data_IF_365163251235
#
_entry.id   IF_365163251235
#
_cell.length_a   1.000
_cell.length_b   1.000
_cell.length_c   1.000
_cell.angle_alpha   90.00
_cell.angle_beta   90.00
_cell.angle_gamma   90.00
#
_symmetry.space_group_name_H-M   'P 1'
#
loop_
_entity.id
_entity.type
_entity.pdbx_description
1 polymer ?
#
# COMPACT_ATOMS: atom_id res chain seq x y z
N UNK A 1 0.36 9.83 35.36
CA UNK A 1 0.87 9.01 34.18
C UNK A 1 0.22 9.13 33.07
N UNK A 2 0.98 9.88 32.21
CA UNK A 2 -0.10 10.33 30.90
C UNK A 2 0.23 8.81 30.29
N UNK A 3 -0.20 7.84 30.10
CA UNK A 3 0.28 7.12 29.09
C UNK A 3 -0.63 6.91 27.89
N UNK A 4 0.89 7.16 26.79
CA UNK A 4 0.81 7.33 25.41
C UNK A 4 0.42 6.38 24.95
N UNK A 5 -0.93 6.11 24.69
CA UNK A 5 -1.75 5.42 23.77
C UNK A 5 -0.85 4.99 22.30
N UNK A 6 -0.16 4.77 22.11
CA UNK A 6 0.33 4.04 21.13
C UNK A 6 -0.92 3.96 20.03
N UNK A 7 -1.27 4.46 19.19
CA UNK A 7 -2.46 4.09 18.24
C UNK A 7 -2.19 2.52 17.69
N UNK A 8 -2.89 1.96 17.55
CA UNK A 8 -2.55 0.27 17.48
C UNK A 8 -2.34 -0.08 15.80
N UNK A 9 -1.23 -0.56 15.42
CA UNK A 9 -0.87 -0.61 14.37
C UNK A 9 -1.91 -1.47 13.87
N UNK A 10 -2.41 -1.34 12.56
CA UNK A 10 -3.17 -1.81 11.64
C UNK A 10 -2.97 -3.34 11.56
N UNK A 11 -3.79 -4.54 11.46
CA UNK A 11 -3.56 -5.68 10.92
C UNK A 11 -3.71 -6.22 10.10
N UNK A 12 -2.69 -7.12 9.63
CA UNK A 12 -2.36 -7.23 8.18
C UNK A 12 -4.45 -8.75 7.75
N UNK A 13 -4.27 -8.12 6.49
CA UNK A 13 -5.61 -9.16 5.95
C UNK A 13 -5.83 -9.31 4.74
N UNK A 14 -5.50 -10.56 4.57
CA UNK A 14 -5.30 -11.20 3.24
C UNK A 14 -6.06 -10.94 2.26
N UNK A 15 -7.64 -10.45 2.88
CA UNK A 15 -8.76 -10.40 1.49
C UNK A 15 -8.24 -8.76 0.86
N UNK A 16 -7.55 -8.11 1.89
CA UNK A 16 -7.49 -6.63 1.08
C UNK A 16 -6.08 -6.43 0.48
N UNK A 17 -5.31 -8.00 0.60
CA UNK A 17 -3.97 -8.10 -0.31
C UNK A 17 -4.78 -8.88 -1.91
N UNK A 18 -5.64 -9.34 -1.75
CA UNK A 18 -6.77 -9.93 -2.75
C UNK A 18 -7.23 -8.66 -3.60
N UNK A 19 -7.97 -7.43 -2.92
CA UNK A 19 -7.99 -6.36 -3.09
C UNK A 19 -6.89 -5.59 -4.05
N UNK A 20 -6.03 -5.32 -3.26
CA UNK A 20 -4.94 -4.60 -4.14
C UNK A 20 -4.16 -5.20 -5.12
N UNK A 21 -4.40 -6.20 -5.29
CA UNK A 21 -3.77 -7.33 -6.97
C UNK A 21 -5.20 -6.94 -7.70
N UNK A 22 -6.23 -6.86 -7.42
CA UNK A 22 -7.28 -6.22 -8.60
C UNK A 22 -7.15 -4.92 -9.11
N UNK A 23 -6.52 -3.97 -7.56
CA UNK A 23 -5.30 -2.84 -8.43
C UNK A 23 -4.46 -2.44 -9.35
N UNK A 24 -4.40 -3.54 -10.08
CA UNK A 24 -3.00 -3.44 -10.76
C UNK A 24 -3.58 -2.99 -12.28
N UNK A 25 -5.04 -3.48 -12.83
CA UNK A 25 -5.14 -2.61 -14.10
C UNK A 25 -5.53 -1.42 -13.98
N UNK A 26 -6.14 -0.91 -13.00
CA UNK A 26 -6.35 0.80 -13.25
C UNK A 26 -6.05 1.36 -11.93
N UNK A 27 -5.37 2.51 -11.83
CA UNK A 27 -5.91 3.03 -10.28
C UNK A 27 -7.11 4.18 -10.22
N UNK A 28 -7.95 3.97 -10.86
CA UNK A 28 -9.12 4.49 -10.44
C UNK A 28 -10.43 3.22 -10.29
N UNK A 29 -10.32 2.26 -10.65
CA UNK A 29 -10.54 0.89 -10.63
C UNK A 29 -11.54 1.24 -9.01
N UNK A 30 -12.98 1.16 -9.08
CA UNK A 30 -13.61 0.67 -7.93
C UNK A 30 -13.66 -0.60 -7.71
N UNK A 31 -13.47 -1.02 -6.01
CA UNK A 31 -13.64 -1.75 -5.88
C UNK A 31 -14.98 -2.00 -5.25
N UNK A 32 -15.90 -2.98 -5.48
CA UNK A 32 -16.96 -3.13 -5.16
C UNK A 32 -17.20 -4.16 -3.64
N UNK A 33 -16.71 -4.69 -2.78
CA UNK A 33 -16.06 -5.40 -1.73
C UNK A 33 -15.21 -4.58 -0.96
N UNK A 34 -14.44 -3.21 -1.18
CA UNK A 34 -13.77 -2.46 -0.48
C UNK A 34 -14.44 -1.66 0.41
N UNK A 35 -14.37 -1.49 1.57
CA UNK A 35 -15.42 -0.42 2.37
C UNK A 35 -15.01 0.97 1.88
N UNK A 36 -16.31 1.71 1.86
CA UNK A 36 -16.37 2.95 0.78
C UNK A 36 -15.51 4.23 1.92
N UNK A 37 -15.03 3.60 2.95
CA UNK A 37 -13.94 4.88 3.70
C UNK A 37 -12.85 3.67 3.47
N UNK A 38 -12.06 3.00 2.94
CA UNK A 38 -10.97 2.33 2.75
C UNK A 38 -10.09 3.15 1.89
N UNK A 39 -8.87 3.45 2.42
CA UNK A 39 -7.61 4.54 2.15
C UNK A 39 -6.87 3.16 1.18
N UNK A 40 -6.75 4.07 -0.12
CA UNK A 40 -6.02 3.23 -1.47
C UNK A 40 -4.74 3.97 -1.61
N UNK A 41 -3.65 3.70 -1.29
CA UNK A 41 -1.86 4.01 -1.35
C UNK A 41 -1.72 3.05 -2.58
N UNK A 42 -1.30 3.94 -3.93
CA UNK A 42 -0.32 3.41 -4.95
C UNK A 42 0.84 4.16 -5.43
N UNK A 43 1.68 3.68 -5.27
CA UNK A 43 3.00 3.87 -5.42
C UNK A 43 3.39 3.13 -7.27
N UNK A 44 4.41 4.18 -7.76
CA UNK A 44 4.47 3.43 -9.01
C UNK A 44 5.95 3.95 -9.17
N UNK A 45 6.79 3.37 -10.18
CA UNK A 45 8.39 3.75 -10.45
C UNK A 45 8.68 2.83 -11.89
N UNK A 46 10.31 3.57 -12.19
CA UNK A 46 10.12 2.57 -13.63
C UNK A 46 11.54 1.65 -13.28
N UNK A 47 11.18 0.34 -13.81
CA UNK A 47 11.76 -0.39 -13.79
C UNK A 47 13.45 -0.46 -14.64
N UNK A 48 14.22 0.24 -13.86
CA UNK A 48 15.71 0.42 -14.51
C UNK A 48 16.47 -1.03 -14.48
N UNK A 49 16.17 -1.78 -15.97
CA UNK A 49 16.59 -2.72 -15.82
C UNK A 49 16.23 -3.97 -14.79
N UNK A 50 16.87 -5.43 -15.23
CA UNK A 50 16.49 -6.48 -14.62
C UNK A 50 16.05 -6.67 -13.08
N UNK A 51 14.48 -6.77 -12.45
CA UNK A 51 14.46 -6.71 -10.87
C UNK A 51 15.41 -7.64 -10.49
N UNK A 52 15.72 -7.16 -9.06
CA UNK A 52 15.97 -8.37 -7.68
C UNK A 52 15.91 -7.33 -6.68
N UNK A 53 15.74 -8.70 -5.74
CA UNK A 53 15.24 -8.08 -4.12
C UNK A 53 15.86 -6.87 -3.93
N UNK A 54 16.82 -6.38 -4.22
CA UNK A 54 17.55 -5.34 -3.86
C UNK A 54 17.06 -4.03 -4.25
N UNK A 55 16.32 -4.34 -5.59
CA UNK A 55 15.94 -3.10 -6.40
C UNK A 55 14.97 -2.71 -5.76
N UNK A 56 13.71 -3.99 -5.23
CA UNK A 56 12.72 -4.03 -5.53
C UNK A 56 12.16 -3.10 -3.43
N UNK A 57 13.51 -4.02 -2.83
CA UNK A 57 13.64 -3.45 -1.31
C UNK A 57 13.41 -1.98 -1.09
N UNK A 58 14.63 -1.41 -2.20
CA UNK A 58 14.91 -0.03 -2.42
C UNK A 58 13.26 0.75 -2.96
N UNK A 59 12.59 0.10 -3.61
CA UNK A 59 11.79 0.89 -4.25
C UNK A 59 10.17 0.73 -3.40
N UNK A 60 10.29 -0.30 -2.38
CA UNK A 60 8.97 -0.17 -1.20
C UNK A 60 9.32 0.85 0.17
N UNK A 61 10.83 0.80 0.17
CA UNK A 61 11.52 1.61 1.66
C UNK A 61 10.81 3.41 0.80
N UNK A 62 11.13 3.64 -0.54
CA UNK A 62 10.81 4.73 -1.33
C UNK A 62 8.96 4.91 -0.94
N UNK A 63 8.59 3.83 -1.20
CA UNK A 63 6.28 4.44 -1.43
C UNK A 63 6.61 4.25 -0.12
N UNK A 64 6.81 3.49 1.05
CA UNK A 64 6.54 3.33 2.34
C UNK A 64 6.95 5.44 2.98
N UNK A 65 8.58 5.44 2.56
CA UNK A 65 8.82 6.70 2.96
C UNK A 65 8.09 8.16 2.20
N UNK A 66 7.80 7.77 1.08
CA UNK A 66 6.54 8.47 0.66
C UNK A 66 4.78 8.88 1.34
N UNK A 67 4.68 7.75 1.57
CA UNK A 67 3.74 7.84 2.00
C UNK A 67 3.27 8.29 3.63
N UNK A 68 4.41 7.78 4.39
CA UNK A 68 4.64 8.73 5.69
C UNK A 68 4.54 9.80 5.54
N UNK A 69 5.43 10.64 4.81
CA UNK A 69 5.48 12.09 4.57
C UNK A 69 3.66 12.80 4.42
N UNK A 70 3.41 12.08 3.39
CA UNK A 70 2.21 12.86 2.39
C UNK A 70 0.47 12.08 2.84
N UNK A 71 0.74 10.72 3.35
CA UNK A 71 -0.65 10.28 2.97
C UNK A 71 -0.97 9.62 4.99
N UNK A 72 0.02 9.98 6.18
CA UNK A 72 -0.08 9.43 7.05
C UNK A 72 -1.49 9.69 8.19
N UNK A 73 -1.78 10.53 8.15
CA UNK A 73 -3.11 11.24 8.65
C UNK A 73 -4.43 10.44 7.76
N UNK A 74 -4.06 9.76 6.63
CA UNK A 74 -5.06 9.17 6.14
C UNK A 74 -5.41 7.86 6.19
N UNK A 75 -3.91 7.23 6.72
CA UNK A 75 -4.03 5.89 7.23
C UNK A 75 -4.32 5.69 8.82
N UNK A 76 -4.36 6.74 9.74
CA UNK A 76 -4.31 6.96 11.03
C UNK A 76 -5.67 6.15 11.20
N UNK A 77 -5.87 5.60 12.59
CA UNK A 77 -7.26 5.07 13.22
C UNK A 77 -7.72 3.66 12.30
N UNK A 78 -6.76 3.48 10.95
CA UNK A 78 -7.39 1.95 10.11
C UNK A 78 -7.23 1.07 11.30
N UNK A 79 -7.81 0.14 11.22
CA UNK A 79 -7.60 -1.19 12.04
C UNK A 79 -6.70 -2.36 10.89
N UNK A 80 -7.05 -2.25 9.82
CA UNK A 80 -6.46 -3.44 8.62
C UNK A 80 -6.00 -2.89 7.42
N UNK A 81 -4.74 -3.92 7.04
CA UNK A 81 -3.96 -3.18 5.88
C UNK A 81 -4.12 -4.71 4.53
N UNK A 82 -3.38 -4.77 3.98
CA UNK A 82 -3.42 -5.09 2.61
C UNK A 82 -2.41 -4.37 1.37
N UNK A 83 -1.48 -5.30 1.11
CA UNK A 83 -0.52 -4.38 -0.06
C UNK A 83 -0.16 -5.99 -0.85
N UNK A 84 -0.30 -5.39 -2.13
CA UNK A 84 0.32 -5.77 -3.26
C UNK A 84 1.39 -5.49 -4.09
N UNK A 85 2.43 -6.50 -4.48
CA UNK A 85 3.33 -5.59 -5.41
C UNK A 85 3.62 -6.60 -6.87
N UNK A 86 3.63 -5.47 -7.63
CA UNK A 86 3.44 -5.72 -9.22
C UNK A 86 5.07 -5.66 -10.14
N UNK A 87 6.13 -6.14 -10.43
CA UNK A 87 6.92 -5.68 -11.29
C UNK A 87 7.14 -6.24 -12.74
N UNK A 88 5.71 -6.02 -13.50
CA UNK A 88 5.64 -6.29 -14.83
C UNK A 88 5.64 -5.33 -15.51
N UNK A 89 5.11 -4.94 -16.84
CA UNK A 89 5.40 -4.13 -17.86
C UNK A 89 6.34 -2.84 -17.69
N UNK A 90 7.64 -3.18 -17.31
CA UNK A 90 8.67 -2.16 -17.15
C UNK A 90 8.22 -1.41 -16.19
N UNK A 91 7.43 -1.66 -15.14
CA UNK A 91 7.24 -0.83 -13.98
C UNK A 91 7.61 -1.82 -12.46
N UNK A 92 7.92 -0.51 -11.31
CA UNK A 92 7.49 -1.25 -10.07
C UNK A 92 6.14 -0.38 -9.53
N UNK A 93 5.19 -1.36 -9.27
CA UNK A 93 4.06 -0.84 -8.43
C UNK A 93 4.00 -1.29 -7.30
N UNK A 94 3.75 -0.76 -6.03
CA UNK A 94 2.76 -1.46 -5.22
C UNK A 94 1.53 -0.49 -4.77
N UNK A 95 0.39 -0.94 -4.40
CA UNK A 95 -1.02 -1.14 -4.17
C UNK A 95 -0.91 -1.43 -2.65
N UNK A 96 -1.62 -0.33 -1.79
CA UNK A 96 -2.04 -1.27 -0.43
C UNK A 96 -3.18 -0.21 0.12
N UNK A 97 -3.95 -1.44 0.49
CA UNK A 97 -5.87 -0.94 1.27
C UNK A 97 -5.93 -0.85 2.58
N UNK A 98 -6.42 -0.02 3.18
CA UNK A 98 -6.46 -0.01 4.82
C UNK A 98 -7.79 0.78 5.16
N UNK A 99 -8.50 0.03 6.15
CA UNK A 99 -9.48 0.01 6.55
C UNK A 99 -9.73 0.25 8.01
#
# INVERSE_FOLDING_TARGET
MNSIILPALPEYDCRYEDFAFIGFGDSDHYFPHVPQNSVKLVHEGPKNGTSNRKKIGRFLRGAIGTWRRNNIGQVQGKSRFGCQFSDENDKYRVVCIFD
#
